data_IF_778590084808
#
_entry.id   IF_778590084808
#
_cell.length_a   1.000
_cell.length_b   1.000
_cell.length_c   1.000
_cell.angle_alpha   90.00
_cell.angle_beta   90.00
_cell.angle_gamma   90.00
#
_symmetry.space_group_name_H-M   'P 1'
#
loop_
_entity.id
_entity.type
_entity.pdbx_description
1 polymer ?
#
# COMPACT_ATOMS: atom_id res chain seq x y z
N UNK A 1 5.70 38.42 -7.69
CA UNK A 1 4.75 37.11 -8.53
C UNK A 1 6.36 36.44 -8.16
N UNK A 2 7.63 36.53 -8.83
CA UNK A 2 8.69 35.35 -9.02
C UNK A 2 8.79 34.68 -8.04
N UNK A 3 8.23 35.34 -6.12
CA UNK A 3 8.67 34.88 -4.83
C UNK A 3 7.31 33.66 -4.93
N UNK A 4 5.92 34.23 -5.54
CA UNK A 4 4.77 33.49 -5.15
C UNK A 4 4.88 31.64 -5.76
N UNK A 5 5.42 32.23 -7.24
CA UNK A 5 5.30 31.08 -7.96
C UNK A 5 6.25 30.14 -7.75
N UNK A 6 7.84 30.61 -6.64
CA UNK A 6 8.49 30.17 -6.24
C UNK A 6 7.73 29.02 -5.00
N UNK A 7 7.53 29.51 -4.27
CA UNK A 7 6.27 29.19 -3.11
C UNK A 7 4.98 28.03 -3.37
N UNK A 8 4.10 28.23 -4.15
CA UNK A 8 3.53 27.43 -4.87
C UNK A 8 4.51 26.35 -5.44
N UNK A 9 5.22 26.50 -5.97
CA UNK A 9 6.11 24.71 -6.91
C UNK A 9 6.40 24.52 -5.57
N UNK A 10 7.43 24.91 -4.51
CA UNK A 10 7.73 23.98 -3.47
C UNK A 10 6.58 23.11 -2.81
N UNK A 11 5.35 23.71 -2.30
CA UNK A 11 4.23 23.18 -1.31
C UNK A 11 3.80 22.35 -2.50
N UNK A 12 3.70 22.26 -4.09
CA UNK A 12 3.73 21.02 -5.13
C UNK A 12 4.50 19.89 -4.93
N UNK A 13 5.96 20.44 -4.55
CA UNK A 13 6.70 19.16 -4.40
C UNK A 13 6.53 18.47 -3.46
N UNK A 14 6.57 19.17 -2.01
CA UNK A 14 5.89 18.43 -1.03
C UNK A 14 5.02 17.52 -1.01
N UNK A 15 3.76 17.96 -1.26
CA UNK A 15 2.57 17.29 -1.02
C UNK A 15 2.28 16.03 -2.04
N UNK A 16 3.19 15.94 -2.77
CA UNK A 16 3.57 14.84 -4.04
C UNK A 16 3.83 13.28 -2.99
N UNK A 17 5.11 13.96 -1.99
CA UNK A 17 5.72 13.01 -1.49
C UNK A 17 5.26 11.94 -0.26
N UNK A 18 4.20 13.02 0.29
CA UNK A 18 3.25 12.25 1.84
C UNK A 18 2.02 11.44 0.92
N UNK A 19 1.54 11.76 -0.34
CA UNK A 19 0.50 10.97 -0.90
C UNK A 19 0.36 9.48 -0.95
N UNK A 20 2.11 8.96 -1.57
CA UNK A 20 2.03 7.72 -1.61
C UNK A 20 2.53 7.21 -0.73
N UNK A 21 2.84 7.04 0.49
CA UNK A 21 3.03 6.35 1.78
C UNK A 21 1.87 6.67 2.52
N UNK A 22 1.05 7.88 2.02
CA UNK A 22 -0.47 7.36 2.74
C UNK A 22 -1.18 6.66 1.91
N UNK A 23 -0.80 6.05 0.44
CA UNK A 23 -1.72 4.78 0.18
C UNK A 23 -1.50 3.65 0.80
N UNK A 24 -0.04 3.85 1.49
CA UNK A 24 0.07 2.50 2.34
C UNK A 24 -1.11 2.36 3.46
N UNK A 25 -0.70 3.72 4.09
CA UNK A 25 -1.56 4.07 5.67
C UNK A 25 -3.21 3.52 5.23
N UNK A 26 -3.80 4.18 3.87
CA UNK A 26 -5.04 3.87 3.25
C UNK A 26 -5.19 2.74 3.02
N UNK A 27 -3.92 1.46 3.03
CA UNK A 27 -4.49 -0.08 2.44
C UNK A 27 -4.98 -0.56 4.15
N UNK A 28 -3.67 -0.62 4.39
CA UNK A 28 -3.83 -0.89 6.09
C UNK A 28 -5.01 -0.51 6.35
N UNK A 29 -5.92 0.47 6.41
CA UNK A 29 -7.04 1.13 6.84
C UNK A 29 -7.91 0.03 6.32
N UNK A 30 -8.11 -0.01 5.19
CA UNK A 30 -9.43 -0.90 4.08
C UNK A 30 -8.69 -2.30 4.63
N UNK A 31 -7.75 -3.07 5.11
CA UNK A 31 -8.06 -4.34 5.65
C UNK A 31 -8.31 -4.37 6.97
N UNK A 32 -7.99 -3.67 8.00
CA UNK A 32 -8.90 -3.53 9.27
C UNK A 32 -10.38 -3.66 8.42
N UNK A 33 -10.68 -2.84 7.64
CA UNK A 33 -12.23 -2.60 7.39
C UNK A 33 -12.67 -3.84 6.76
N UNK A 34 -12.06 -4.90 6.43
CA UNK A 34 -12.10 -5.59 5.58
C UNK A 34 -12.67 -5.53 4.09
N UNK A 35 -12.30 -4.12 3.37
CA UNK A 35 -12.68 -3.47 2.11
C UNK A 35 -11.03 -4.13 1.45
N UNK A 36 -11.36 -5.71 1.27
CA UNK A 36 -10.08 -5.85 0.72
C UNK A 36 -10.02 -5.51 -1.17
N UNK A 37 -10.71 -4.89 -1.85
CA UNK A 37 -10.80 -4.51 -3.16
C UNK A 37 -10.25 -3.26 -2.85
N UNK A 38 -10.37 -2.03 -2.38
CA UNK A 38 -9.86 -0.90 -1.72
C UNK A 38 -9.03 -1.31 -1.74
N UNK A 39 -8.65 -1.68 -0.28
CA UNK A 39 -7.15 -2.18 -0.39
C UNK A 39 -5.91 -3.11 -1.40
N UNK A 40 -6.51 -3.22 -1.92
CA UNK A 40 -5.73 -3.69 -2.84
C UNK A 40 -5.19 -2.67 -4.41
N UNK A 41 -6.24 -1.75 -4.12
CA UNK A 41 -6.11 -0.63 -5.27
C UNK A 41 -4.88 0.17 -4.75
N UNK A 42 -5.01 0.70 -3.42
CA UNK A 42 -4.16 0.91 -2.47
C UNK A 42 -3.11 0.49 -2.47
N UNK A 43 -2.60 -0.75 -2.43
CA UNK A 43 -1.70 -1.35 -2.70
C UNK A 43 -1.05 -1.65 -4.22
N UNK A 44 -1.78 -1.69 -4.49
CA UNK A 44 -0.54 -1.44 -6.22
C UNK A 44 -0.58 -0.02 -6.38
N UNK A 45 -0.95 0.86 -6.12
CA UNK A 45 -0.86 1.99 -6.44
C UNK A 45 0.38 2.36 -5.58
N UNK A 46 0.42 1.97 -4.49
CA UNK A 46 1.87 1.91 -3.39
C UNK A 46 3.25 1.35 -4.22
N UNK A 47 2.93 0.29 -4.61
CA UNK A 47 4.01 -0.79 -5.38
C UNK A 47 3.96 0.19 -6.95
N UNK A 48 2.88 0.75 -7.65
CA UNK A 48 3.75 1.24 -8.71
C UNK A 48 4.30 2.79 -8.48
N UNK A 49 4.66 3.13 -7.06
CA UNK A 49 5.48 4.33 -7.36
C UNK A 49 6.75 4.13 -6.33
N UNK A 50 7.86 4.61 -6.96
CA UNK A 50 9.30 4.34 -6.52
C UNK A 50 9.61 4.84 -5.30
N UNK A 51 8.56 5.65 -4.57
CA UNK A 51 8.83 6.14 -3.22
C UNK A 51 8.41 5.25 -2.44
N UNK A 52 7.01 4.12 -2.77
CA UNK A 52 6.76 3.36 -1.68
C UNK A 52 6.75 2.09 -2.17
N UNK A 53 7.18 1.70 -3.25
CA UNK A 53 7.28 0.12 -3.36
C UNK A 53 8.47 -0.18 -2.62
N UNK A 54 9.16 -0.30 -2.65
CA UNK A 54 11.07 -0.69 -1.52
C UNK A 54 10.76 -0.12 -0.12
N UNK A 55 9.43 0.33 0.40
CA UNK A 55 9.13 0.79 1.94
C UNK A 55 9.09 -0.35 2.77
N UNK A 56 9.32 -0.56 4.03
CA UNK A 56 9.35 -1.90 4.47
C UNK A 56 7.59 -1.86 4.58
N UNK A 57 6.96 -0.45 5.03
CA UNK A 57 5.63 -0.92 5.78
C UNK A 57 4.73 -1.21 4.12
N UNK A 58 5.08 -0.33 3.35
CA UNK A 58 4.13 -1.41 2.09
C UNK A 58 4.13 -3.17 1.62
N UNK A 59 5.45 -3.57 2.05
CA UNK A 59 5.30 -5.18 2.11
C UNK A 59 5.02 -5.57 3.30
N UNK A 60 4.76 -5.01 4.67
CA UNK A 60 4.00 -5.11 6.01
C UNK A 60 2.25 -5.12 5.72
N UNK A 61 2.16 -3.95 5.09
CA UNK A 61 0.91 -3.96 4.26
C UNK A 61 0.44 -5.23 3.54
N UNK A 62 1.50 -5.31 2.88
CA UNK A 62 1.40 -6.51 1.11
C UNK A 62 0.96 -7.84 2.57
N UNK A 63 2.34 -8.19 3.34
CA UNK A 63 1.56 -9.58 4.02
C UNK A 63 0.26 -9.25 4.95
N UNK A 64 -0.27 -8.07 5.83
CA UNK A 64 -1.60 -8.19 6.12
C UNK A 64 -2.80 -8.39 5.34
N UNK A 65 -2.37 -7.80 3.76
CA UNK A 65 -3.29 -8.21 3.00
C UNK A 65 -3.60 -9.85 2.59
N UNK A 66 -2.61 -10.33 2.54
CA UNK A 66 -2.77 -11.81 1.61
C UNK A 66 -3.35 -12.46 2.96
N UNK A 67 -2.63 -12.02 3.99
CA UNK A 67 -3.47 -12.66 5.39
C UNK A 67 -5.18 -12.56 5.67
N UNK A 68 -5.55 -11.24 5.31
CA UNK A 68 -7.13 -11.48 5.42
C UNK A 68 -7.42 -11.56 3.86
N UNK A 69 -7.11 -11.37 3.04
CA UNK A 69 -7.56 -12.72 1.53
C UNK A 69 -7.68 -14.23 1.83
N UNK A 70 -6.28 -14.56 2.94
CA UNK A 70 -6.67 -16.04 3.41
C UNK A 70 -7.62 -16.23 4.28
N UNK A 71 -8.07 -15.00 5.43
CA UNK A 71 -9.56 -15.46 6.64
C UNK A 71 -10.29 -15.28 5.88
N UNK A 72 -10.17 -14.71 4.55
CA UNK A 72 -11.66 -13.94 4.41
C UNK A 72 -12.68 -15.19 3.52
N UNK A 73 -13.92 -15.40 3.50
CA UNK A 73 -14.67 -16.91 3.33
C UNK A 73 -15.08 -16.63 1.87
N UNK A 74 -14.93 -14.77 1.40
CA UNK A 74 -15.66 -14.24 0.05
C UNK A 74 -14.57 -15.11 -1.15
N UNK A 75 -15.65 -15.75 -1.98
CA UNK A 75 -14.38 -16.19 -2.92
C UNK A 75 -13.74 -15.36 -3.57
N UNK A 76 -14.42 -14.41 -3.94
CA UNK A 76 -13.97 -13.20 -5.13
C UNK A 76 -12.65 -12.95 -4.52
N UNK A 77 -12.18 -12.63 -3.40
CA UNK A 77 -10.88 -12.39 -3.05
C UNK A 77 -9.78 -13.54 -3.10
N UNK A 78 -9.71 -14.64 -3.01
CA UNK A 78 -9.15 -15.76 -3.48
C UNK A 78 -8.32 -15.83 -4.41
N UNK A 79 -8.58 -14.85 -5.21
CA UNK A 79 -8.11 -14.48 -6.83
C UNK A 79 -6.72 -13.15 -6.52
N UNK A 80 -6.65 -12.51 -5.28
CA UNK A 80 -5.43 -11.58 -4.73
C UNK A 80 -4.69 -12.20 -4.92
N UNK A 81 -4.55 -12.97 -4.23
CA UNK A 81 -2.77 -13.72 -3.30
C UNK A 81 -3.24 -15.51 -3.98
N UNK A 82 -2.20 -15.56 -4.97
CA UNK A 82 -2.46 -16.67 -5.70
C UNK A 82 -1.68 -18.18 -4.36
N UNK A 83 -1.18 -17.81 -3.52
CA UNK A 83 -0.98 -18.76 -2.30
C UNK A 83 -0.76 -17.52 -1.21
N UNK A 84 -1.86 -17.34 -0.50
CA UNK A 84 -2.22 -15.99 0.45
C UNK A 84 -0.82 -15.68 1.61
N UNK A 85 -0.97 -17.12 2.15
CA UNK A 85 -0.06 -17.85 3.36
C UNK A 85 1.48 -17.55 2.58
N UNK A 86 1.49 -17.91 1.78
CA UNK A 86 3.40 -18.17 1.52
C UNK A 86 3.62 -16.75 0.96
N UNK A 87 3.11 -15.73 0.18
CA UNK A 87 2.65 -14.28 0.23
C UNK A 87 3.14 -13.70 0.97
N UNK A 88 2.02 -14.15 2.14
CA UNK A 88 2.21 -13.23 3.04
C UNK A 88 3.50 -13.41 4.08
N UNK A 89 4.07 -14.53 3.92
CA UNK A 89 5.18 -14.63 5.15
C UNK A 89 6.54 -14.14 3.86
N UNK A 90 6.54 -13.94 2.61
CA UNK A 90 7.44 -13.63 1.38
C UNK A 90 7.68 -12.26 2.35
N UNK A 91 6.38 -11.79 2.32
CA UNK A 91 6.14 -9.98 2.35
C UNK A 91 6.55 -9.53 3.66
N UNK A 92 6.11 -10.37 4.56
CA UNK A 92 6.90 -10.01 6.22
C UNK A 92 8.23 -10.58 6.53
N UNK A 93 9.12 -11.65 5.46
CA UNK A 93 10.20 -11.72 5.68
C UNK A 93 10.86 -9.88 5.13
N UNK A 94 10.09 -9.86 3.95
CA UNK A 94 10.74 -8.24 3.35
C UNK A 94 10.59 -7.28 3.69
N UNK A 95 10.11 -6.85 4.51
CA UNK A 95 9.42 -6.32 5.91
C UNK A 95 10.32 -5.94 6.74
N UNK A 96 11.32 -7.24 7.08
CA UNK A 96 12.04 -7.29 8.10
C UNK A 96 13.73 -6.51 7.64
N UNK A 97 13.92 -7.16 6.45
CA UNK A 97 15.10 -7.03 5.93
C UNK A 97 15.25 -5.37 5.33
#
# INVERSE_FOLDING_TARGET
MKKLFLLIAVISISTGVWAQKGKVTAALSFIEQGALDKAKEALDAAFANEKSKDWFNTYFAKGKFCQAVFESDNPKFSSYCADPLAEAYAAYEKALA
#
